data_IF_449741258026
#
_entry.id   IF_449741258026
#
_cell.length_a   1.000
_cell.length_b   1.000
_cell.length_c   1.000
_cell.angle_alpha   90.00
_cell.angle_beta   90.00
_cell.angle_gamma   90.00
#
_symmetry.space_group_name_H-M   'P 1'
#
loop_
_entity.id
_entity.type
_entity.pdbx_description
1 polymer ?
#
# COMPACT_ATOMS: atom_id res chain seq x y z
N UNK A 1 -1.14 6.98 10.59
CA UNK A 1 -2.68 6.74 10.21
C UNK A 1 -2.83 7.30 9.02
N UNK A 2 -3.85 6.69 8.05
CA UNK A 2 -4.15 6.84 6.69
C UNK A 2 -5.49 7.71 6.88
N UNK A 3 -5.61 9.01 6.28
CA UNK A 3 -7.16 9.62 6.41
C UNK A 3 -7.86 8.78 5.24
N UNK A 4 -9.21 9.21 5.20
CA UNK A 4 -9.96 8.53 4.68
C UNK A 4 -10.11 9.40 3.43
N UNK A 5 -10.76 8.56 2.50
CA UNK A 5 -11.40 8.68 1.17
C UNK A 5 -11.90 10.24 0.95
N UNK A 6 -12.78 10.36 1.72
CA UNK A 6 -14.10 11.01 2.11
C UNK A 6 -12.86 12.35 2.42
N UNK A 7 -12.23 12.40 3.66
CA UNK A 7 -11.44 13.54 3.22
C UNK A 7 -10.49 14.05 2.38
N UNK A 8 -9.54 12.93 2.22
CA UNK A 8 -9.05 13.46 1.27
C UNK A 8 -9.44 14.17 -0.15
N UNK A 9 -10.81 14.03 -0.67
CA UNK A 9 -11.53 13.98 -1.69
C UNK A 9 -12.21 15.76 -0.95
N UNK A 10 -12.88 15.92 0.27
CA UNK A 10 -13.30 17.27 0.67
C UNK A 10 -11.88 18.10 0.90
N UNK A 11 -10.67 17.61 0.97
CA UNK A 11 -9.67 18.84 1.17
C UNK A 11 -9.05 18.61 -0.64
N UNK A 12 -9.49 18.48 -1.63
CA UNK A 12 -9.17 18.49 -2.81
C UNK A 12 -7.43 17.48 -3.00
N UNK A 13 -7.25 16.62 -2.12
CA UNK A 13 -5.96 15.94 -2.27
C UNK A 13 -6.25 14.86 -3.06
N UNK A 14 -6.13 14.95 -4.24
CA UNK A 14 -6.78 13.58 -5.48
C UNK A 14 -5.09 13.50 -6.04
N UNK A 15 -4.29 13.90 -5.88
CA UNK A 15 -2.63 13.30 -6.29
C UNK A 15 -2.24 13.11 -5.19
N UNK A 16 -1.64 11.51 -4.94
CA UNK A 16 -0.75 11.81 -3.90
C UNK A 16 0.43 11.58 -4.69
N UNK A 17 1.67 11.99 -3.64
CA UNK A 17 3.09 11.96 -4.30
C UNK A 17 3.74 11.12 -3.35
N UNK A 18 4.70 10.51 -3.92
CA UNK A 18 5.98 10.22 -2.81
C UNK A 18 7.53 9.18 -3.60
N UNK A 19 8.23 9.77 -2.62
CA UNK A 19 9.63 9.35 -3.20
C UNK A 19 10.00 7.80 -3.18
N UNK A 20 10.23 7.34 -4.41
CA UNK A 20 11.17 6.03 -4.32
C UNK A 20 12.42 6.04 -5.06
N UNK A 21 12.93 4.64 -4.98
CA UNK A 21 14.29 4.46 -5.26
C UNK A 21 14.42 3.47 -6.14
N UNK A 22 14.60 3.38 -7.60
CA UNK A 22 15.38 2.29 -8.34
C UNK A 22 16.25 1.49 -7.35
N UNK A 23 16.11 0.19 -7.55
CA UNK A 23 17.02 -0.84 -6.50
C UNK A 23 18.21 -1.06 -7.68
N UNK A 24 18.14 -0.66 -9.17
CA UNK A 24 19.44 -0.81 -9.70
C UNK A 24 20.09 -0.02 -10.08
N UNK A 25 19.48 1.51 -10.46
CA UNK A 25 20.65 2.61 -10.58
C UNK A 25 20.39 3.02 -9.53
N UNK A 26 19.81 2.98 -8.54
CA UNK A 26 19.64 3.74 -7.07
C UNK A 26 19.39 5.36 -7.04
N UNK A 27 18.84 5.71 -8.67
CA UNK A 27 18.11 7.20 -9.08
C UNK A 27 16.50 6.84 -7.81
N UNK A 28 16.83 7.96 -7.32
CA UNK A 28 15.97 8.75 -6.33
C UNK A 28 14.82 9.72 -7.60
N UNK A 29 13.35 9.73 -7.24
CA UNK A 29 12.50 10.19 -7.92
C UNK A 29 10.82 10.10 -7.26
N UNK A 30 10.15 11.10 -7.39
CA UNK A 30 9.06 11.52 -6.53
C UNK A 30 7.91 10.63 -7.90
N UNK A 31 7.38 9.93 -7.51
CA UNK A 31 6.15 9.01 -7.76
C UNK A 31 4.74 9.67 -7.86
N UNK A 32 3.78 9.98 -8.78
CA UNK A 32 2.45 10.69 -8.17
C UNK A 32 1.75 9.31 -9.22
N UNK A 33 0.61 9.67 -7.98
CA UNK A 33 -0.72 8.72 -8.08
C UNK A 33 -1.62 9.19 -7.93
N UNK A 34 -3.05 9.13 -8.94
CA UNK A 34 -4.04 9.52 -8.98
C UNK A 34 -4.77 8.36 -7.90
N UNK A 35 -5.49 9.28 -6.64
CA UNK A 35 -6.34 8.39 -5.55
C UNK A 35 -7.73 7.57 -5.95
N UNK A 36 -8.21 8.46 -6.78
CA UNK A 36 -9.64 7.75 -7.11
C UNK A 36 -9.12 6.57 -8.00
N UNK A 37 -8.22 6.72 -9.61
CA UNK A 37 -7.96 5.89 -9.99
C UNK A 37 -7.62 4.62 -9.27
N UNK A 38 -6.35 4.66 -8.40
CA UNK A 38 -6.41 3.84 -7.13
C UNK A 38 -7.04 3.29 -6.45
N UNK A 39 -7.62 3.99 -5.79
CA UNK A 39 -9.21 3.27 -5.10
C UNK A 39 -9.65 2.59 -5.91
N UNK A 40 -10.30 2.60 -7.12
CA UNK A 40 -10.83 1.81 -7.80
C UNK A 40 -10.67 0.75 -8.17
N UNK A 41 -9.03 0.57 -8.65
CA UNK A 41 -8.44 -0.61 -8.74
C UNK A 41 -8.52 -1.53 -7.80
N UNK A 42 -8.41 -0.64 -6.53
CA UNK A 42 -8.28 -1.57 -5.60
C UNK A 42 -9.77 -2.16 -5.06
N UNK A 43 -10.85 -1.73 -5.47
CA UNK A 43 -12.43 -2.30 -5.16
C UNK A 43 -12.40 -2.94 -6.41
N UNK A 44 -11.99 -3.09 -7.17
CA UNK A 44 -11.97 -4.33 -8.46
C UNK A 44 -11.37 -5.69 -7.61
N UNK A 45 -10.36 -5.25 -7.02
CA UNK A 45 -10.09 -6.21 -6.87
C UNK A 45 -10.10 -6.80 -5.57
N UNK A 46 -10.60 -5.85 -4.75
CA UNK A 46 -11.29 -6.65 -3.45
C UNK A 46 -12.35 -7.30 -3.67
N UNK A 47 -13.59 -6.86 -4.58
CA UNK A 47 -14.96 -6.90 -4.64
C UNK A 47 -14.23 -9.08 -5.82
N UNK A 48 -13.39 -8.68 -6.45
CA UNK A 48 -13.26 -10.22 -6.75
C UNK A 48 -12.78 -11.01 -5.95
N UNK A 49 -11.54 -10.88 -5.23
CA UNK A 49 -11.35 -12.01 -4.40
C UNK A 49 -11.79 -12.02 -3.00
N UNK A 50 -13.01 -11.24 -2.50
CA UNK A 50 -13.28 -11.09 -1.27
C UNK A 50 -13.52 -12.55 -0.83
N UNK A 51 -14.30 -13.53 -1.24
CA UNK A 51 -14.31 -15.15 -1.41
C UNK A 51 -13.25 -15.81 -1.07
N UNK A 52 -12.39 -15.52 -1.82
CA UNK A 52 -11.54 -16.40 -1.91
C UNK A 52 -9.85 -16.00 -0.82
N UNK A 53 -10.14 -14.54 -0.54
CA UNK A 53 -8.92 -14.38 0.66
C UNK A 53 -9.53 -15.14 1.63
N UNK A 54 -9.28 -16.24 2.07
CA UNK A 54 -9.21 -17.21 3.47
C UNK A 54 -7.92 -16.20 4.60
N UNK A 55 -8.08 -15.04 4.81
CA UNK A 55 -7.24 -14.33 5.55
C UNK A 55 -5.71 -13.89 5.22
N UNK A 56 -5.48 -14.59 3.66
CA UNK A 56 -4.23 -14.60 3.34
C UNK A 56 -4.17 -13.55 2.10
N UNK A 57 -2.78 -12.81 2.13
CA UNK A 57 -2.65 -12.00 1.00
C UNK A 57 -2.48 -12.74 -0.27
N UNK A 58 -2.90 -12.15 -1.61
CA UNK A 58 -3.20 -13.05 -2.45
C UNK A 58 -1.69 -12.72 -3.03
N UNK A 59 -1.17 -13.29 -3.96
CA UNK A 59 -0.07 -13.15 -4.59
C UNK A 59 0.18 -11.66 -5.40
N UNK A 60 -0.46 -11.36 -5.54
CA UNK A 60 -0.61 -9.72 -6.42
C UNK A 60 -0.52 -8.55 -5.24
N UNK A 61 -1.16 -8.75 -4.19
CA UNK A 61 -0.78 -8.38 -3.10
C UNK A 61 0.66 -8.48 -2.70
N UNK A 62 0.90 -9.11 -2.29
CA UNK A 62 2.94 -9.76 -2.22
C UNK A 62 3.67 -8.99 -3.15
N UNK A 63 3.29 -9.64 -4.39
CA UNK A 63 4.05 -8.57 -5.77
C UNK A 63 3.03 -7.83 -6.35
N UNK A 64 2.81 -6.35 -5.95
CA UNK A 64 2.11 -5.70 -6.98
C UNK A 64 2.90 -5.70 -8.32
N UNK A 65 2.09 -5.45 -9.39
CA UNK A 65 3.11 -4.19 -10.71
C UNK A 65 3.48 -3.08 -10.46
N UNK A 66 4.38 -2.87 -9.96
CA UNK A 66 4.91 -1.55 -9.87
C UNK A 66 5.08 -0.56 -11.30
N UNK A 67 4.92 0.63 -11.49
CA UNK A 67 4.71 1.23 -12.41
C UNK A 67 6.27 0.88 -12.81
N UNK A 68 6.31 1.19 -14.59
CA UNK A 68 7.65 1.15 -15.21
C UNK A 68 8.39 2.00 -14.88
N UNK A 69 9.54 2.15 -14.46
CA UNK A 69 10.85 2.86 -14.88
C UNK A 69 11.69 2.66 -15.69
N UNK A 70 11.31 3.49 -16.95
CA UNK A 70 12.03 3.34 -18.13
C UNK A 70 13.49 3.65 -18.51
N UNK A 71 13.38 4.56 -17.65
CA UNK A 71 15.32 4.92 -17.25
C UNK A 71 16.08 3.67 -17.14
N UNK A 72 15.78 2.63 -16.82
CA UNK A 72 16.72 1.76 -16.52
C UNK A 72 17.15 0.49 -17.04
N UNK A 73 15.75 0.59 -18.12
CA UNK A 73 15.69 -0.50 -19.19
C UNK A 73 15.22 -2.08 -18.47
N UNK A 74 14.89 -1.94 -17.33
CA UNK A 74 13.99 -3.09 -16.59
C UNK A 74 12.73 -3.08 -15.56
N UNK A 75 12.35 -3.18 -15.97
CA UNK A 75 10.95 -2.84 -15.25
C UNK A 75 10.50 -3.14 -13.71
N UNK A 76 9.54 -3.12 -12.66
CA UNK A 76 9.48 -3.87 -10.96
C UNK A 76 10.30 -3.31 -10.12
N UNK A 77 11.84 -2.71 -10.38
CA UNK A 77 12.16 -3.00 -9.48
C UNK A 77 12.36 -1.62 -8.67
N UNK A 78 11.58 -1.02 -8.15
CA UNK A 78 11.40 0.50 -7.08
C UNK A 78 11.05 -0.06 -6.22
N UNK A 79 11.91 0.90 -4.78
CA UNK A 79 11.68 0.37 -3.40
C UNK A 79 10.93 2.08 -2.85
N UNK A 80 10.07 1.99 -2.07
CA UNK A 80 9.44 3.64 -1.34
C UNK A 80 11.01 3.83 -0.75
N UNK A 81 10.92 5.44 -0.66
CA UNK A 81 12.22 6.06 0.45
C UNK A 81 10.94 6.88 1.71
N UNK A 82 11.31 5.78 2.67
CA UNK A 82 11.09 5.98 4.26
C UNK A 82 11.85 7.30 5.16
N UNK A 83 12.81 7.59 4.90
CA UNK A 83 13.14 8.71 5.63
C UNK A 83 12.69 9.45 6.55
N UNK A 84 12.21 10.48 5.26
CA UNK A 84 11.64 11.73 5.78
C UNK A 84 9.97 12.33 5.35
N UNK A 85 9.43 10.81 5.28
CA UNK A 85 7.90 10.37 5.40
C UNK A 85 7.07 10.90 6.75
N UNK A 86 6.64 12.48 7.03
CA UNK A 86 5.86 12.82 7.84
C UNK A 86 4.69 12.02 8.69
N UNK A 87 4.41 11.40 9.90
CA UNK A 87 3.45 10.39 10.38
C UNK A 87 2.05 10.80 10.06
N UNK A 88 1.97 12.00 9.17
CA UNK A 88 0.68 12.61 8.39
C UNK A 88 0.84 12.55 7.46
N UNK A 89 1.38 12.07 6.39
CA UNK A 89 1.77 12.02 4.79
C UNK A 89 0.53 11.12 4.58
N UNK A 90 -0.41 10.80 3.70
CA UNK A 90 -1.54 10.35 3.21
C UNK A 90 -0.21 9.06 2.59
N UNK A 91 0.22 8.30 3.27
CA UNK A 91 1.20 7.11 2.73
C UNK A 91 0.70 5.80 1.63
N UNK A 92 -0.09 5.89 0.86
CA UNK A 92 -0.53 5.35 -0.15
C UNK A 92 0.04 4.45 -0.99
N UNK A 93 1.96 4.81 -0.54
CA UNK A 93 2.89 4.24 -1.06
C UNK A 93 3.01 2.94 -0.17
N UNK A 94 2.57 3.22 1.07
CA UNK A 94 2.63 1.64 2.16
C UNK A 94 1.87 0.99 1.52
N UNK A 95 1.03 0.58 1.22
CA UNK A 95 0.03 -0.17 0.30
C UNK A 95 1.00 -1.20 -0.65
N UNK A 96 1.66 -0.20 -1.75
CA UNK A 96 2.98 -0.85 -2.40
C UNK A 96 3.98 -1.35 -1.57
N UNK A 97 3.89 -0.53 -0.53
CA UNK A 97 5.55 -1.03 0.45
C UNK A 97 5.17 -2.41 1.20
N UNK A 98 3.36 -2.85 1.44
CA UNK A 98 3.46 -3.99 2.21
C UNK A 98 3.96 -5.13 1.68
N UNK A 99 4.24 -5.29 0.44
CA UNK A 99 4.78 -6.32 -0.73
C UNK A 99 6.39 -6.48 -0.04
N UNK A 100 6.68 -5.36 0.27
CA UNK A 100 8.39 -5.01 0.33
C UNK A 100 8.65 -5.01 2.27
N UNK A 101 7.52 -5.06 2.66
CA UNK A 101 7.89 -4.96 4.52
C UNK A 101 8.58 -6.36 4.71
N UNK A 102 9.05 -6.11 5.68
CA UNK A 102 9.89 -6.87 6.57
C UNK A 102 9.03 -7.87 7.56
N UNK A 103 8.70 -9.36 7.98
CA UNK A 103 7.49 -9.42 8.86
C UNK A 103 7.52 -9.06 10.51
N UNK A 104 8.66 -8.78 10.51
CA UNK A 104 9.03 -7.49 11.61
C UNK A 104 8.34 -6.31 12.12
N UNK A 105 8.35 -5.73 10.62
CA UNK A 105 7.80 -4.56 10.38
C UNK A 105 6.51 -4.79 10.19
N UNK A 106 5.76 -6.09 9.48
CA UNK A 106 4.70 -5.93 9.39
C UNK A 106 3.99 -6.38 10.82
N UNK A 107 4.91 -6.91 11.51
CA UNK A 107 3.92 -7.66 12.50
C UNK A 107 4.03 -6.25 14.05
N UNK A 108 5.34 -5.29 13.79
CA UNK A 108 4.80 -4.14 14.43
C UNK A 108 3.28 -3.41 13.89
N UNK A 109 3.18 -3.30 12.84
CA UNK A 109 1.95 -2.46 11.85
C UNK A 109 0.75 -2.68 12.67
N UNK A 110 0.49 -4.74 12.83
CA UNK A 110 -0.36 -5.20 13.42
C UNK A 110 -1.09 -4.61 14.81
N UNK A 111 0.31 -4.96 15.18
CA UNK A 111 0.37 -4.13 16.81
C UNK A 111 -0.56 -3.25 16.62
N UNK A 112 -0.21 -1.88 16.21
CA UNK A 112 -0.52 -0.83 16.21
C UNK A 112 -1.85 -0.66 15.58
N UNK A 113 -2.59 -1.90 15.03
CA UNK A 113 -3.32 -1.38 14.11
C UNK A 113 -4.61 -2.40 15.17
N UNK A 114 -4.31 -2.98 16.05
CA UNK A 114 -5.08 -4.07 16.90
C UNK A 114 -5.34 -5.16 16.42
N UNK A 115 -4.50 -5.70 15.49
CA UNK A 115 -4.75 -6.86 14.93
C UNK A 115 -3.51 -7.97 15.69
N UNK A 116 -3.89 -9.44 16.06
CA UNK A 116 -3.13 -9.97 16.75
C UNK A 116 -1.86 -10.50 15.40
N UNK A 117 -0.25 -10.38 15.82
CA UNK A 117 0.59 -10.50 14.99
C UNK A 117 0.67 -12.30 14.48
N UNK A 118 0.95 -12.92 13.73
CA UNK A 118 1.35 -14.09 13.48
C UNK A 118 2.46 -14.68 12.88
N UNK A 119 3.06 -15.89 12.75
CA UNK A 119 3.64 -15.58 12.28
C UNK A 119 4.01 -15.97 10.67
N UNK A 120 2.77 -15.71 10.10
CA UNK A 120 3.05 -16.32 8.66
C UNK A 120 2.96 -14.76 7.76
N UNK A 121 3.97 -14.94 6.74
CA UNK A 121 4.03 -13.60 6.21
C UNK A 121 2.64 -12.92 5.67
N UNK A 122 1.97 -13.88 4.80
CA UNK A 122 0.44 -13.67 3.84
C UNK A 122 -0.31 -13.00 4.88
N UNK A 123 -0.43 -14.13 5.95
CA UNK A 123 -1.47 -13.65 6.98
C UNK A 123 -1.06 -12.04 7.54
N UNK A 124 0.08 -11.29 7.44
CA UNK A 124 0.51 -10.87 8.03
C UNK A 124 0.64 -9.61 7.21
N UNK A 125 0.66 -9.44 5.97
CA UNK A 125 0.10 -8.93 4.65
C UNK A 125 -1.52 -8.30 4.61
N UNK A 126 -2.19 -9.57 5.11
CA UNK A 126 -3.69 -9.52 4.68
C UNK A 126 -4.02 -8.52 5.48
N UNK A 127 -3.83 -8.95 6.75
CA UNK A 127 -4.06 -7.91 7.99
C UNK A 127 -3.72 -6.47 8.11
N UNK A 128 -2.69 -6.82 7.14
CA UNK A 128 -2.42 -4.69 7.54
C UNK A 128 -2.46 -4.15 6.08
N UNK A 129 -3.00 -5.17 5.01
CA UNK A 129 -3.99 -4.85 3.95
C UNK A 129 -5.27 -4.12 4.31
N UNK A 130 -5.76 -5.20 5.20
CA UNK A 130 -7.41 -5.02 5.15
C UNK A 130 -7.55 -3.49 6.62
N UNK A 131 -6.08 -3.59 7.84
CA UNK A 131 -6.61 -2.34 8.48
C UNK A 131 -6.45 -1.23 7.77
N UNK A 132 -5.54 -1.03 6.91
CA UNK A 132 -5.54 0.22 6.24
C UNK A 132 -6.84 0.57 5.19
N UNK A 133 -7.13 -0.35 4.48
CA UNK A 133 -8.73 -0.59 3.93
C UNK A 133 -9.59 0.16 4.51
N UNK A 134 -9.66 -0.18 5.90
CA UNK A 134 -10.59 -0.01 6.62
C UNK A 134 -10.61 1.71 6.89
N UNK A 135 -9.43 2.00 7.08
CA UNK A 135 -9.29 3.54 7.50
C UNK A 135 -9.54 4.45 6.46
N UNK A 136 -8.82 3.87 5.11
CA UNK A 136 -8.91 4.55 3.91
C UNK A 136 -10.48 4.69 3.41
N UNK A 137 -11.21 3.38 3.31
CA UNK A 137 -12.57 3.53 2.83
C UNK A 137 -13.49 2.48 3.82
N UNK A 138 -13.88 3.25 4.56
CA UNK A 138 -14.51 2.72 5.94
C UNK A 138 -15.80 2.03 5.02
N UNK A 139 -16.43 2.97 4.62
CA UNK A 139 -18.19 2.89 3.69
C UNK A 139 -18.01 1.42 2.82
N UNK A 140 -16.77 0.66 2.71
CA UNK A 140 -16.31 -1.00 1.95
C UNK A 140 -17.20 -1.96 2.82
N UNK A 141 -16.88 -1.50 4.32
CA UNK A 141 -17.03 -2.42 5.53
C UNK A 141 -18.03 -2.34 6.24
N UNK A 142 -18.90 -1.29 6.29
CA UNK A 142 -19.93 -0.82 6.99
C UNK A 142 -21.13 -1.92 6.64
#
# INVERSE_FOLDING_TARGET
FVQSRNYLVQNNIRIITGRVKCKKCQQEFEMLLDLEEKVSTLREFVDRERETLRDRAPRAWINPELPKYSQCGKENNIKPILKDIKKKAINWLFYQMLSSCTIDQLKYFCKHTNNRPTGVKDHLHYLSYMSLLKQLVPEWFA
#
